data_IF_976160892759
#
_entry.id   IF_976160892759
#
_cell.length_a   1.000
_cell.length_b   1.000
_cell.length_c   1.000
_cell.angle_alpha   90.00
_cell.angle_beta   90.00
_cell.angle_gamma   90.00
#
_symmetry.space_group_name_H-M   'P 1'
#
loop_
_entity.id
_entity.type
_entity.pdbx_description
1 polymer ?
#
# COMPACT_ATOMS: atom_id res chain seq x y z
N UNK A 1 9.37 -22.58 -15.07
CA UNK A 1 8.13 -21.15 -14.34
C UNK A 1 9.46 -19.92 -14.34
N UNK A 2 9.74 -18.75 -15.07
CA UNK A 2 10.25 -18.07 -14.55
C UNK A 2 9.09 -16.81 -13.60
N UNK A 3 10.24 -16.80 -12.59
CA UNK A 3 10.00 -16.19 -11.43
C UNK A 3 10.12 -14.69 -11.95
N UNK A 4 8.49 -14.56 -12.16
CA UNK A 4 7.75 -12.84 -12.30
C UNK A 4 8.51 -11.98 -11.44
N UNK A 5 9.89 -11.35 -11.43
CA UNK A 5 10.63 -10.08 -10.65
C UNK A 5 9.50 -9.30 -10.40
N UNK A 6 9.14 -8.99 -8.68
CA UNK A 6 8.33 -7.88 -8.50
C UNK A 6 9.09 -6.98 -8.96
N UNK A 7 8.59 -5.80 -9.79
CA UNK A 7 8.79 -4.51 -10.25
C UNK A 7 8.81 -3.95 -8.96
N UNK A 8 9.80 -3.63 -8.44
CA UNK A 8 9.97 -2.48 -7.53
C UNK A 8 9.65 -0.93 -7.75
N UNK A 9 8.21 -0.50 -7.36
CA UNK A 9 7.89 0.36 -8.11
C UNK A 9 7.69 1.51 -6.67
N UNK A 10 8.32 2.93 -7.49
CA UNK A 10 8.55 3.61 -7.20
C UNK A 10 7.59 5.12 -7.49
N UNK A 11 7.50 6.13 -6.61
CA UNK A 11 6.56 7.13 -6.01
C UNK A 11 7.63 8.64 -6.12
N UNK A 12 7.21 9.75 -7.08
CA UNK A 12 7.87 11.08 -6.82
C UNK A 12 7.02 11.65 -5.34
N UNK A 13 7.32 13.27 -5.08
CA UNK A 13 7.11 13.57 -3.89
C UNK A 13 5.35 14.11 -4.46
N UNK A 14 5.04 14.15 -6.02
CA UNK A 14 4.00 15.03 -6.10
C UNK A 14 3.24 13.69 -6.41
N UNK A 15 3.05 12.45 -7.33
CA UNK A 15 2.43 11.41 -6.49
C UNK A 15 1.88 11.00 -5.36
N UNK A 16 2.89 11.40 -4.23
CA UNK A 16 2.21 10.91 -3.13
C UNK A 16 1.26 12.19 -2.66
N UNK A 17 1.96 13.34 -3.10
CA UNK A 17 0.69 14.33 -2.80
C UNK A 17 -0.40 14.39 -3.18
N UNK A 18 -0.44 13.65 -4.58
CA UNK A 18 -1.99 13.76 -5.15
C UNK A 18 -2.70 12.39 -4.62
N UNK A 19 -2.16 11.64 -4.41
CA UNK A 19 -2.52 10.05 -3.43
C UNK A 19 -2.93 10.41 -2.06
N UNK A 20 -2.46 10.79 -1.39
CA UNK A 20 -2.92 11.76 -0.16
C UNK A 20 -3.67 12.96 -0.29
N UNK A 21 -3.96 13.52 -1.30
CA UNK A 21 -4.87 14.66 -1.52
C UNK A 21 -4.57 16.20 -0.64
N UNK A 22 -3.25 16.35 -0.75
CA UNK A 22 -1.88 17.35 -0.30
C UNK A 22 -1.16 18.09 -1.21
N UNK A 23 -0.72 19.26 -0.87
CA UNK A 23 -0.07 20.03 -2.15
C UNK A 23 1.33 19.81 -2.11
N UNK A 24 2.31 19.39 -3.42
CA UNK A 24 3.47 18.77 -3.58
C UNK A 24 4.49 19.47 -1.96
N UNK A 25 4.29 20.64 -2.01
CA UNK A 25 5.14 20.75 -0.93
C UNK A 25 5.24 20.53 0.80
N UNK A 26 3.57 19.97 0.86
CA UNK A 26 3.34 18.99 2.05
C UNK A 26 4.43 17.68 1.44
N UNK A 27 4.10 17.12 0.98
CA UNK A 27 5.02 16.06 0.53
C UNK A 27 6.49 16.63 0.47
N UNK A 28 7.28 17.01 -0.03
CA UNK A 28 8.49 17.53 0.74
C UNK A 28 8.64 17.55 1.58
N UNK A 29 8.01 18.39 2.83
CA UNK A 29 8.37 18.68 3.64
C UNK A 29 8.34 17.47 4.92
N UNK A 30 7.29 16.14 4.47
CA UNK A 30 7.25 14.93 5.23
C UNK A 30 8.69 14.46 5.05
N UNK A 31 9.04 14.39 3.80
CA UNK A 31 10.46 13.70 3.12
C UNK A 31 11.38 14.71 4.44
N UNK A 32 11.60 15.85 4.07
CA UNK A 32 12.64 16.71 4.86
C UNK A 32 12.92 16.52 6.02
N UNK A 33 11.62 16.44 6.39
CA UNK A 33 11.80 15.74 8.13
C UNK A 33 11.81 14.98 8.56
N UNK A 34 12.05 13.95 7.89
CA UNK A 34 12.67 12.61 8.35
C UNK A 34 10.73 12.27 8.52
N UNK A 35 9.81 12.30 7.89
CA UNK A 35 8.30 11.79 8.39
C UNK A 35 8.60 10.52 7.24
N UNK A 36 8.93 11.25 5.82
CA UNK A 36 8.42 10.16 5.01
C UNK A 36 9.72 9.85 4.39
N UNK A 37 10.33 8.37 4.63
CA UNK A 37 11.39 7.81 3.97
C UNK A 37 11.77 7.90 2.62
N UNK A 38 12.44 8.82 1.77
CA UNK A 38 13.29 8.81 0.28
C UNK A 38 14.44 8.36 0.20
N UNK A 39 14.55 8.35 -0.67
CA UNK A 39 16.00 8.76 -1.48
C UNK A 39 16.17 9.94 -2.72
N UNK A 40 17.45 10.52 -2.73
CA UNK A 40 17.54 11.06 -3.88
C UNK A 40 18.52 10.88 -4.44
N UNK A 41 18.04 11.43 -6.16
CA UNK A 41 18.48 11.21 -6.92
C UNK A 41 19.40 12.22 -7.80
N UNK A 42 20.51 11.73 -8.35
CA UNK A 42 21.47 13.02 -8.12
C UNK A 42 20.88 14.04 -8.67
N UNK A 43 20.29 14.59 -9.25
CA UNK A 43 19.63 15.43 -10.04
C UNK A 43 18.52 16.30 -8.90
N UNK A 44 18.50 15.80 -7.36
CA UNK A 44 17.91 16.39 -6.43
C UNK A 44 16.38 15.95 -6.36
N UNK A 45 15.68 15.36 -7.11
CA UNK A 45 14.34 14.58 -6.98
C UNK A 45 14.18 13.51 -5.97
N UNK A 46 13.07 13.88 -4.96
CA UNK A 46 13.15 12.55 -4.25
C UNK A 46 12.06 11.41 -4.85
N UNK A 47 12.75 10.04 -4.19
CA UNK A 47 12.11 9.01 -4.85
C UNK A 47 11.49 8.12 -3.51
N UNK A 48 10.65 7.38 -3.37
CA UNK A 48 10.10 6.93 -2.25
C UNK A 48 9.51 5.19 -2.63
N UNK A 49 10.03 4.45 -2.25
CA UNK A 49 9.46 2.86 -2.67
C UNK A 49 8.66 2.62 -2.00
N UNK A 50 7.73 2.07 -2.87
CA UNK A 50 5.79 1.62 -2.56
C UNK A 50 6.01 0.80 -1.12
N UNK A 51 6.64 0.29 -0.48
CA UNK A 51 6.64 -0.02 1.16
C UNK A 51 7.28 0.73 2.04
N UNK A 52 8.30 2.20 1.73
CA UNK A 52 8.49 3.08 2.68
C UNK A 52 6.72 3.78 2.86
N UNK A 53 6.42 4.02 1.49
CA UNK A 53 4.97 4.76 1.14
C UNK A 53 3.82 4.07 2.22
N UNK A 54 3.36 2.93 2.23
CA UNK A 54 2.61 1.71 2.77
C UNK A 54 2.74 2.03 4.25
N UNK A 55 4.01 1.91 4.65
CA UNK A 55 4.23 2.12 6.25
C UNK A 55 4.20 3.64 6.54
N UNK A 56 4.42 4.44 5.63
CA UNK A 56 3.94 5.88 5.99
C UNK A 56 2.63 6.23 6.29
N UNK A 57 2.03 5.21 5.69
CA UNK A 57 0.42 5.58 5.59
C UNK A 57 -0.60 4.79 7.01
N UNK A 58 0.46 3.58 7.18
CA UNK A 58 -0.40 2.65 8.32
C UNK A 58 -0.18 3.41 9.51
N UNK A 59 1.31 4.08 9.92
CA UNK A 59 1.40 4.40 10.42
C UNK A 59 1.18 5.28 11.41
N UNK A 60 0.22 6.14 10.54
CA UNK A 60 -0.50 7.80 10.60
C UNK A 60 -2.08 7.23 10.45
N UNK A 61 -2.86 5.81 10.05
CA UNK A 61 -3.74 5.45 10.34
C UNK A 61 -4.36 6.38 8.43
N UNK A 62 -3.63 6.48 7.49
CA UNK A 62 -4.44 6.94 6.30
C UNK A 62 -4.73 6.02 5.82
N UNK A 63 -6.01 6.34 4.62
CA UNK A 63 -6.56 5.49 3.99
C UNK A 63 -5.24 4.87 2.86
N UNK A 64 -5.29 3.63 2.63
CA UNK A 64 -4.40 2.65 1.73
C UNK A 64 -5.16 2.45 0.21
N UNK A 65 -4.30 3.29 -0.55
CA UNK A 65 -4.94 2.83 -2.11
C UNK A 65 -5.19 1.19 -2.29
N UNK A 66 -6.11 0.66 -2.57
CA UNK A 66 -5.77 -0.92 -3.37
C UNK A 66 -4.88 -0.94 -4.20
N UNK A 67 -4.47 -0.30 -5.11
CA UNK A 67 -3.29 -0.18 -5.90
C UNK A 67 -1.93 -0.40 -4.97
N UNK A 68 -1.67 0.47 -4.46
CA UNK A 68 -0.70 0.44 -3.35
C UNK A 68 -0.51 -0.94 -2.81
N UNK A 69 -1.79 -1.38 -2.29
CA UNK A 69 -1.68 -2.30 -1.03
C UNK A 69 -1.29 -3.68 -2.10
N UNK A 70 -1.77 -3.73 -3.29
CA UNK A 70 -1.32 -4.94 -4.12
C UNK A 70 -0.12 -4.77 -5.02
N UNK A 71 0.64 -3.76 -4.48
CA UNK A 71 2.10 -4.11 -5.20
C UNK A 71 3.12 -4.28 -4.10
N UNK A 72 2.93 -3.89 -2.60
CA UNK A 72 3.33 -4.04 -1.87
C UNK A 72 3.27 -5.71 -1.27
N UNK A 73 2.06 -6.33 -0.72
CA UNK A 73 1.59 -7.55 -0.63
C UNK A 73 1.07 -8.13 -1.89
N UNK A 74 1.64 -9.50 -2.11
CA UNK A 74 0.45 -10.06 -3.07
C UNK A 74 -0.55 -10.32 -2.04
N UNK A 75 -2.01 -10.04 -3.15
CA UNK A 75 -3.39 -10.26 -2.47
C UNK A 75 -3.39 -10.71 -1.22
N UNK A 76 -3.52 -10.40 0.06
CA UNK A 76 -4.10 -10.91 1.17
C UNK A 76 -5.59 -11.33 0.21
N UNK A 77 -5.79 -12.74 -0.14
CA UNK A 77 -6.80 -13.32 -0.43
C UNK A 77 -7.98 -12.99 0.14
N UNK A 78 -9.10 -13.01 -1.13
CA UNK A 78 -10.39 -12.31 -0.61
C UNK A 78 -11.43 -12.73 0.78
N UNK A 79 -11.10 -11.96 1.56
CA UNK A 79 -11.83 -12.04 2.57
C UNK A 79 -12.84 -12.59 2.94
N UNK A 80 -13.72 -13.37 3.31
CA UNK A 80 -15.30 -13.63 3.43
C UNK A 80 -15.44 -13.84 4.66
N UNK A 81 -16.82 -13.08 5.31
CA UNK A 81 -17.37 -13.33 6.22
C UNK A 81 -18.72 -14.21 6.00
N UNK A 82 -19.04 -15.12 6.61
CA UNK A 82 -20.08 -15.29 6.78
C UNK A 82 -20.73 -15.35 8.13
N UNK A 83 -21.83 -14.98 8.21
CA UNK A 83 -23.32 -14.38 9.08
C UNK A 83 -24.46 -14.99 9.05
N UNK A 84 -24.48 -16.07 9.59
CA UNK A 84 -25.84 -16.56 9.71
C UNK A 84 -26.15 -17.72 10.78
N UNK A 85 -27.15 -18.32 11.47
CA UNK A 85 -27.41 -18.61 12.44
C UNK A 85 -27.22 -20.15 12.48
N UNK A 86 -27.54 -20.65 11.13
CA UNK A 86 -27.12 -22.29 10.68
C UNK A 86 -25.36 -22.16 10.72
N UNK A 87 -25.20 -23.11 11.64
CA UNK A 87 -23.38 -23.95 11.64
C UNK A 87 -23.53 -24.74 10.80
N UNK A 88 -24.32 -25.62 10.10
CA UNK A 88 -23.72 -26.47 9.68
C UNK A 88 -23.66 -26.11 7.93
N UNK A 89 -24.72 -24.93 7.94
CA UNK A 89 -24.33 -24.46 6.63
C UNK A 89 -22.99 -23.22 6.60
N UNK A 90 -22.85 -22.93 7.17
CA UNK A 90 -21.33 -21.83 7.65
C UNK A 90 -20.31 -22.90 7.77
N UNK A 91 -20.07 -23.93 7.80
CA UNK A 91 -19.00 -24.96 7.79
C UNK A 91 -19.02 -25.49 6.58
N UNK A 92 -20.05 -25.99 5.57
CA UNK A 92 -20.00 -25.83 4.02
C UNK A 92 -19.46 -25.07 3.40
N UNK A 93 -20.11 -23.83 3.75
CA UNK A 93 -19.52 -22.94 3.02
C UNK A 93 -18.44 -22.25 2.85
N UNK A 94 -17.27 -22.55 4.17
CA UNK A 94 -16.00 -22.20 4.49
C UNK A 94 -15.12 -23.62 4.00
N UNK A 95 -15.34 -24.45 3.33
CA UNK A 95 -15.28 -25.80 3.00
C UNK A 95 -15.12 -25.24 1.81
N UNK A 96 -16.12 -24.96 1.10
CA UNK A 96 -15.96 -23.75 -0.67
C UNK A 96 -15.37 -22.94 -0.70
N UNK A 97 -15.13 -22.17 0.04
CA UNK A 97 -14.55 -20.48 -0.28
C UNK A 97 -13.02 -20.41 0.55
N UNK A 98 -12.60 -22.05 1.46
CA UNK A 98 -11.28 -21.98 1.76
C UNK A 98 -10.16 -22.20 0.19
#
# INVERSE_FOLDING_TARGET
MGKKSKKVRIFSALEVANICGVVNQTAINWVKNGHLKAFTTPGGQYRIYAEDFVSFLEERGMRIPEELLSLVSPRKGKKILIIDDDKDLNDVLKDIFS
#
